data_IF_656286907399
#
_entry.id   IF_656286907399
#
_cell.length_a   1.000
_cell.length_b   1.000
_cell.length_c   1.000
_cell.angle_alpha   90.00
_cell.angle_beta   90.00
_cell.angle_gamma   90.00
#
_symmetry.space_group_name_H-M   'P 1'
#
loop_
_entity.id
_entity.type
_entity.pdbx_description
1 polymer ?
#
# COMPACT_ATOMS: atom_id res chain seq x y z
N UNK A 1 -41.13 31.18 32.92
CA UNK A 1 -40.54 30.53 31.76
C UNK A 1 -39.78 29.61 31.54
N UNK A 2 -39.29 28.59 31.78
CA UNK A 2 -38.09 27.78 31.34
C UNK A 2 -36.71 28.25 30.40
N UNK A 3 -35.59 28.59 30.66
CA UNK A 3 -35.31 29.08 29.59
C UNK A 3 -34.40 27.83 28.62
N UNK A 4 -34.32 26.73 29.04
CA UNK A 4 -33.61 25.33 29.04
C UNK A 4 -34.78 24.46 29.18
N UNK A 5 -34.29 22.78 28.40
CA UNK A 5 -35.24 21.67 28.59
C UNK A 5 -34.61 21.46 30.16
N UNK A 6 -35.44 20.50 30.79
CA UNK A 6 -35.15 19.55 31.71
C UNK A 6 -33.93 18.10 31.26
N UNK A 7 -33.00 18.03 31.32
CA UNK A 7 -32.66 16.96 31.09
C UNK A 7 -33.39 15.81 31.40
N UNK A 8 -33.37 14.63 30.05
CA UNK A 8 -34.36 13.58 30.40
C UNK A 8 -33.79 12.92 31.56
N UNK A 9 -32.77 12.63 31.71
CA UNK A 9 -32.48 11.99 32.92
C UNK A 9 -31.12 12.87 33.86
N UNK A 10 -31.65 12.62 34.72
CA UNK A 10 -29.80 13.83 36.12
C UNK A 10 -29.19 12.47 35.96
N UNK A 11 -27.62 12.92 36.23
CA UNK A 11 -26.39 11.94 36.32
C UNK A 11 -26.71 10.77 37.17
N UNK A 12 -27.41 11.37 38.53
CA UNK A 12 -27.48 10.63 39.47
C UNK A 12 -28.63 9.51 39.67
N UNK A 13 -29.57 9.29 38.37
CA UNK A 13 -31.05 9.21 38.44
C UNK A 13 -30.76 7.72 38.42
N UNK A 14 -31.06 6.43 38.84
CA UNK A 14 -30.97 4.92 38.97
C UNK A 14 -32.30 5.09 38.12
N UNK A 15 -32.27 4.21 37.18
CA UNK A 15 -33.21 3.78 36.04
C UNK A 15 -33.75 2.27 36.48
N UNK A 16 -35.05 2.01 36.77
CA UNK A 16 -36.17 0.92 37.16
C UNK A 16 -35.26 0.10 36.43
N UNK A 17 -35.03 0.06 35.23
CA UNK A 17 -34.39 -0.84 34.12
C UNK A 17 -33.58 -0.70 33.65
N UNK A 18 -32.14 -0.63 33.53
CA UNK A 18 -30.84 -0.40 32.90
C UNK A 18 -30.59 -0.90 31.19
N UNK A 19 -30.81 0.30 30.74
CA UNK A 19 -31.13 0.41 28.84
C UNK A 19 -29.89 -0.71 28.82
N UNK A 20 -30.07 -1.50 27.88
CA UNK A 20 -28.70 -2.59 27.21
C UNK A 20 -27.95 -1.03 26.27
N UNK A 21 -26.88 -1.81 26.04
CA UNK A 21 -25.95 -1.04 25.25
C UNK A 21 -26.87 -0.64 23.06
N UNK A 22 -27.32 -1.82 23.30
CA UNK A 22 -28.04 -1.99 21.88
C UNK A 22 -29.36 -0.56 22.00
N UNK A 23 -29.97 -0.24 23.01
CA UNK A 23 -30.77 1.20 23.08
C UNK A 23 -30.20 2.40 22.87
N UNK A 24 -28.79 2.02 22.78
CA UNK A 24 -28.25 3.69 23.09
C UNK A 24 -27.33 3.78 21.42
N UNK A 25 -27.50 2.85 20.75
CA UNK A 25 -27.16 2.65 18.99
C UNK A 25 -28.17 2.61 18.17
N UNK A 26 -28.12 3.79 17.15
CA UNK A 26 -29.35 4.19 16.39
C UNK A 26 -29.41 2.53 15.04
N UNK A 27 -30.56 2.66 15.01
CA UNK A 27 -30.44 1.45 13.81
C UNK A 27 -29.94 1.35 12.51
N UNK A 28 -29.74 2.77 12.08
CA UNK A 28 -29.03 3.14 10.92
C UNK A 28 -27.63 3.34 11.48
N UNK A 29 -27.22 2.82 12.74
CA UNK A 29 -25.34 3.42 12.77
C UNK A 29 -24.38 2.56 12.04
N UNK A 30 -23.51 3.36 11.52
CA UNK A 30 -22.14 2.00 10.62
C UNK A 30 -22.01 0.92 11.55
N UNK A 31 -21.66 0.77 12.75
CA UNK A 31 -21.66 -0.31 13.57
C UNK A 31 -22.35 -1.61 13.33
N UNK A 32 -23.56 -1.19 13.37
CA UNK A 32 -24.51 -2.34 13.18
C UNK A 32 -24.21 -3.25 11.92
N UNK A 33 -23.93 -2.17 10.66
CA UNK A 33 -23.39 -2.97 9.10
C UNK A 33 -22.16 -3.58 9.31
N UNK A 34 -20.78 -3.18 10.04
CA UNK A 34 -19.82 -3.60 10.30
C UNK A 34 -20.15 -5.25 11.44
N UNK A 35 -21.08 -5.21 12.32
CA UNK A 35 -21.05 -6.09 13.08
C UNK A 35 -22.24 -7.48 12.10
N UNK A 36 -23.13 -7.11 11.42
CA UNK A 36 -23.50 -7.80 10.65
C UNK A 36 -22.41 -8.53 9.84
N UNK A 37 -21.78 -8.20 8.93
CA UNK A 37 -21.07 -7.87 7.61
C UNK A 37 -19.90 -9.07 8.98
N UNK A 38 -19.54 -8.63 9.53
CA UNK A 38 -18.38 -9.52 10.58
C UNK A 38 -19.47 -11.04 10.78
N UNK A 39 -20.41 -10.82 11.54
CA UNK A 39 -20.80 -12.14 11.69
C UNK A 39 -21.10 -13.07 10.70
N UNK A 40 -21.28 -12.51 9.26
CA UNK A 40 -21.59 -13.61 8.60
C UNK A 40 -20.11 -14.27 7.85
N UNK A 41 -19.40 -13.92 7.89
CA UNK A 41 -18.12 -14.23 7.78
C UNK A 41 -18.06 -15.70 8.44
N UNK A 42 -17.16 -16.68 7.67
CA UNK A 42 -17.10 -18.19 8.31
C UNK A 42 -15.21 -17.61 9.28
N UNK A 43 -15.43 -17.68 10.50
CA UNK A 43 -14.93 -17.55 11.15
C UNK A 43 -13.94 -19.02 11.62
N UNK A 44 -14.07 -20.20 11.53
CA UNK A 44 -13.69 -21.31 11.53
C UNK A 44 -12.08 -21.68 12.03
N UNK A 45 -11.41 -20.76 10.86
CA UNK A 45 -10.31 -21.10 11.14
C UNK A 45 -9.89 -19.86 11.87
N UNK A 46 -9.77 -18.84 12.52
CA UNK A 46 -9.66 -17.90 13.14
C UNK A 46 -9.71 -18.42 14.54
N UNK A 47 -11.05 -19.20 14.39
CA UNK A 47 -11.36 -19.83 16.24
C UNK A 47 -10.49 -21.08 16.27
N UNK A 48 -9.95 -21.84 15.39
CA UNK A 48 -9.58 -23.42 15.59
C UNK A 48 -8.03 -22.88 16.19
N UNK A 49 -7.63 -21.49 15.98
CA UNK A 49 -6.24 -20.81 16.75
C UNK A 49 -6.42 -20.65 18.31
N UNK A 50 -7.31 -20.95 18.95
CA UNK A 50 -7.63 -20.49 20.23
C UNK A 50 -7.60 -22.64 20.75
N UNK A 51 -6.83 -22.99 21.22
CA UNK A 51 -6.71 -24.15 22.09
C UNK A 51 -7.45 -24.35 23.25
N UNK A 52 -7.56 -23.18 23.57
CA UNK A 52 -7.69 -23.25 25.47
C UNK A 52 -7.13 -23.97 26.50
N UNK A 53 -6.16 -22.80 26.61
CA UNK A 53 -5.22 -23.30 27.68
C UNK A 53 -4.94 -21.97 28.63
N UNK A 54 -4.50 -21.99 29.60
CA UNK A 54 -4.20 -20.64 30.49
C UNK A 54 -5.78 -19.49 30.80
N UNK A 55 -5.02 -18.38 30.87
CA UNK A 55 -6.25 -17.49 31.19
C UNK A 55 -7.03 -16.92 29.76
N UNK A 56 -8.53 -17.41 29.91
CA UNK A 56 -9.50 -17.11 28.61
C UNK A 56 -9.48 -15.98 27.83
N UNK A 57 -8.76 -16.32 26.74
CA UNK A 57 -8.85 -15.15 25.66
C UNK A 57 -9.96 -13.90 25.58
N UNK A 58 -10.23 -12.81 24.56
CA UNK A 58 -11.08 -12.62 24.26
C UNK A 58 -11.52 -13.08 23.02
N UNK A 59 -12.83 -13.00 23.07
CA UNK A 59 -13.48 -13.30 21.59
C UNK A 59 -12.86 -12.77 20.36
N UNK A 60 -12.33 -13.63 19.30
CA UNK A 60 -11.33 -13.13 18.43
C UNK A 60 -12.32 -12.68 17.09
N UNK A 61 -13.92 -13.10 17.23
CA UNK A 61 -14.46 -12.23 16.31
C UNK A 61 -14.67 -10.54 16.93
N UNK A 62 -14.91 -10.67 17.92
CA UNK A 62 -15.49 -9.38 18.70
C UNK A 62 -13.80 -9.18 18.41
N UNK A 63 -12.90 -9.00 18.84
CA UNK A 63 -11.47 -8.33 18.25
C UNK A 63 -11.39 -7.32 16.59
N UNK A 64 -11.78 -8.57 16.19
CA UNK A 64 -11.50 -8.28 14.85
C UNK A 64 -12.75 -7.27 14.20
N UNK A 65 -14.46 -7.37 14.78
CA UNK A 65 -15.26 -6.43 14.75
C UNK A 65 -14.40 -4.91 15.15
N UNK A 66 -14.13 -5.01 16.34
CA UNK A 66 -13.31 -3.50 16.86
C UNK A 66 -12.39 -3.13 15.99
N UNK A 67 -11.62 -3.85 15.56
CA UNK A 67 -10.84 -3.03 14.75
C UNK A 67 -10.75 -3.13 13.66
N UNK A 68 -11.81 -3.46 12.52
CA UNK A 68 -12.33 -2.97 11.72
C UNK A 68 -13.13 -1.49 11.58
N UNK A 69 -13.67 -1.72 12.60
CA UNK A 69 -14.48 -0.53 12.83
C UNK A 69 -13.84 0.62 13.46
N UNK A 70 -12.90 0.13 13.86
CA UNK A 70 -11.41 1.54 14.35
C UNK A 70 -11.17 2.00 12.82
N UNK A 71 -10.70 1.05 11.87
CA UNK A 71 -10.20 1.46 10.94
C UNK A 71 -11.59 2.28 9.81
N UNK A 72 -12.67 1.84 9.81
CA UNK A 72 -13.58 2.46 9.64
C UNK A 72 -13.88 3.98 9.82
N UNK A 73 -13.94 4.24 11.27
CA UNK A 73 -13.78 5.55 11.69
C UNK A 73 -12.25 6.50 12.27
N UNK A 74 -11.45 5.70 11.51
CA UNK A 74 -9.74 6.29 11.42
C UNK A 74 -9.23 6.53 12.60
N UNK A 75 -9.52 5.28 13.73
CA UNK A 75 -8.77 4.99 14.12
C UNK A 75 -7.93 3.87 14.03
N UNK A 76 -6.53 3.92 14.13
CA UNK A 76 -5.74 2.63 13.72
C UNK A 76 -5.17 2.69 15.09
N UNK A 77 -4.71 3.35 15.77
CA UNK A 77 -4.06 3.38 17.03
C UNK A 77 -4.71 2.61 18.21
N UNK A 78 -3.83 1.32 18.52
CA UNK A 78 -4.24 0.08 19.18
C UNK A 78 -4.53 1.37 20.83
N UNK A 79 -3.51 2.17 21.35
CA UNK A 79 -3.83 2.97 22.40
C UNK A 79 -4.98 3.62 22.60
N UNK A 80 -5.70 4.20 20.81
CA UNK A 80 -7.05 4.32 20.86
C UNK A 80 -7.85 4.27 20.92
N UNK A 81 -7.73 2.77 19.94
CA UNK A 81 -8.77 2.00 20.41
C UNK A 81 -9.57 1.35 21.87
N UNK A 82 -8.68 1.21 22.38
CA UNK A 82 -8.52 1.08 24.08
C UNK A 82 -8.99 2.38 24.41
N UNK A 83 -8.82 3.64 24.47
CA UNK A 83 -9.64 4.40 25.26
C UNK A 83 -11.16 4.42 24.59
N UNK A 84 -11.19 4.35 23.60
CA UNK A 84 -12.87 4.02 22.68
C UNK A 84 -13.38 3.60 23.44
N UNK A 85 -12.85 1.86 23.47
CA UNK A 85 -13.76 0.76 24.21
C UNK A 85 -14.12 0.99 25.33
N UNK A 86 -13.63 2.26 26.17
CA UNK A 86 -14.41 2.88 27.38
C UNK A 86 -14.72 4.05 27.26
N UNK A 87 -14.93 4.86 26.06
CA UNK A 87 -15.60 6.44 26.00
C UNK A 87 -17.19 6.09 24.71
N UNK A 88 -16.97 4.93 24.00
CA UNK A 88 -17.44 5.33 23.00
C UNK A 88 -18.57 4.11 22.54
N UNK A 89 -19.89 4.31 22.87
CA UNK A 89 -20.78 3.37 23.28
C UNK A 89 -21.14 2.48 22.08
N UNK A 90 -20.48 2.66 20.39
CA UNK A 90 -20.56 1.93 19.56
C UNK A 90 -19.28 0.97 19.45
N UNK A 91 -18.36 1.02 19.96
CA UNK A 91 -16.93 -0.23 20.38
C UNK A 91 -17.15 -0.93 21.37
N UNK A 92 -17.92 -0.20 22.56
CA UNK A 92 -19.28 -1.04 23.68
C UNK A 92 -19.58 -1.58 23.54
N UNK A 93 -20.65 -1.73 22.68
CA UNK A 93 -21.57 -2.69 21.60
C UNK A 93 -20.92 -3.71 20.47
N UNK A 94 -19.68 -3.64 20.08
CA UNK A 94 -19.24 -4.50 19.21
C UNK A 94 -18.35 -5.12 20.38
N UNK A 95 -17.53 -4.38 21.33
CA UNK A 95 -16.88 -5.59 22.43
C UNK A 95 -18.01 -6.08 23.68
N UNK A 96 -19.30 -5.68 23.32
CA UNK A 96 -20.21 -6.70 24.70
C UNK A 96 -19.37 -6.14 25.48
N UNK A 97 -19.29 -5.15 25.80
CA UNK A 97 -18.51 -3.98 27.17
C UNK A 97 -17.49 -4.93 27.76
N UNK A 98 -16.81 -6.15 26.76
CA UNK A 98 -15.37 -6.32 26.68
C UNK A 98 -14.07 -5.57 26.94
N UNK A 99 -13.24 -5.13 27.57
CA UNK A 99 -12.45 -4.00 27.42
C UNK A 99 -10.83 -4.36 27.16
N UNK A 100 -10.76 -5.33 25.69
CA UNK A 100 -9.17 -5.77 26.10
C UNK A 100 -7.59 -4.62 25.64
N UNK A 101 -7.30 -4.51 26.45
CA UNK A 101 -6.25 -3.66 26.11
C UNK A 101 -5.45 -3.26 25.51
N UNK A 102 -4.90 -2.38 24.98
CA UNK A 102 -3.96 -1.77 23.78
C UNK A 102 -2.66 -2.82 23.18
N UNK A 103 -2.82 -3.57 24.30
CA UNK A 103 -1.60 -4.38 24.56
C UNK A 103 -2.03 -5.72 23.80
N UNK A 104 -3.19 -6.21 24.20
CA UNK A 104 -4.07 -7.30 23.28
C UNK A 104 -4.68 -6.91 22.04
N UNK A 105 -5.01 -5.66 21.74
CA UNK A 105 -5.26 -5.02 20.47
C UNK A 105 -4.19 -5.42 18.99
N UNK A 106 -2.82 -4.81 20.05
CA UNK A 106 -1.87 -4.82 19.16
C UNK A 106 -1.12 -6.17 18.81
N UNK A 107 -1.54 -7.28 19.71
CA UNK A 107 -0.92 -8.55 19.74
C UNK A 107 -1.78 -9.46 18.71
N UNK A 108 -3.22 -9.15 19.07
CA UNK A 108 -3.72 -9.59 18.26
C UNK A 108 -3.91 -9.46 16.57
N UNK A 109 -3.99 -8.12 16.24
CA UNK A 109 -3.73 -7.47 14.78
C UNK A 109 -2.49 -8.15 14.31
N UNK A 110 -1.74 -8.21 15.02
CA UNK A 110 -0.18 -8.82 14.24
C UNK A 110 -0.03 -10.41 14.23
N UNK A 111 -0.91 -11.43 15.03
CA UNK A 111 -1.21 -12.30 14.65
C UNK A 111 -1.91 -13.03 13.81
N UNK A 112 -3.32 -12.01 13.58
CA UNK A 112 -3.95 -12.45 12.79
C UNK A 112 -4.29 -11.94 11.60
N UNK A 113 -3.00 -12.36 10.67
CA UNK A 113 -2.61 -11.86 9.18
C UNK A 113 -3.88 -12.98 8.36
N UNK A 114 -3.83 -13.94 8.43
CA UNK A 114 -5.19 -14.45 7.64
C UNK A 114 -5.96 -14.24 8.04
N UNK A 115 -6.52 -14.13 9.14
CA UNK A 115 -8.01 -13.77 9.10
C UNK A 115 -8.12 -11.91 9.18
N UNK A 116 -7.33 -11.09 8.83
CA UNK A 116 -7.51 -9.75 8.15
C UNK A 116 -7.51 -10.13 6.67
N UNK A 117 -6.90 -11.28 5.70
CA UNK A 117 -7.00 -11.18 4.65
C UNK A 117 -8.44 -11.91 4.42
N UNK A 118 -8.43 -13.18 4.94
CA UNK A 118 -10.12 -13.39 5.05
C UNK A 118 -10.90 -12.55 4.62
N UNK A 119 -10.89 -11.48 5.80
CA UNK A 119 -12.12 -10.33 5.70
C UNK A 119 -12.30 -9.91 4.80
N UNK A 120 -10.85 -9.22 4.33
CA UNK A 120 -10.76 -8.41 2.86
C UNK A 120 -11.30 -9.31 1.54
N UNK A 121 -10.70 -10.85 1.51
CA UNK A 121 -11.76 -11.24 0.54
C UNK A 121 -12.99 -11.69 0.70
N UNK A 122 -13.83 -11.66 1.90
CA UNK A 122 -15.42 -12.14 2.00
C UNK A 122 -15.86 -10.72 1.85
N UNK A 123 -15.07 -9.11 1.68
CA UNK A 123 -15.89 -8.33 1.53
C UNK A 123 -16.17 -8.14 -0.04
N UNK A 124 -15.34 -8.42 -0.85
CA UNK A 124 -14.88 -8.71 -2.38
C UNK A 124 -15.67 -9.57 -2.65
N UNK A 125 -16.01 -11.01 -1.91
CA UNK A 125 -16.98 -11.77 -2.67
C UNK A 125 -18.48 -11.18 -2.12
N UNK A 126 -18.52 -10.78 -1.00
CA UNK A 126 -19.64 -9.98 -0.71
C UNK A 126 -20.51 -8.97 -1.70
N UNK A 127 -19.59 -8.16 -1.51
CA UNK A 127 -19.98 -7.08 -2.83
C UNK A 127 -20.01 -7.60 -4.18
N UNK A 128 -19.40 -8.46 -4.79
CA UNK A 128 -19.87 -9.79 -5.92
C UNK A 128 -21.59 -9.94 -5.59
N UNK A 129 -21.37 -10.56 -4.85
CA UNK A 129 -23.06 -11.38 -4.65
C UNK A 129 -24.21 -10.32 -4.62
N UNK A 130 -23.63 -9.00 -4.11
CA UNK A 130 -25.14 -7.95 -4.04
C UNK A 130 -24.52 -7.09 -5.28
N UNK A 131 -23.89 -7.63 -6.27
CA UNK A 131 -24.17 -7.48 -7.32
C UNK A 131 -23.43 -5.82 -7.63
N UNK A 132 -22.70 -5.43 -6.61
CA UNK A 132 -22.02 -4.29 -6.44
C UNK A 132 -20.53 -4.12 -7.15
N UNK A 133 -19.89 -5.41 -7.42
CA UNK A 133 -19.09 -5.17 -7.73
C UNK A 133 -19.27 -6.09 -9.46
N UNK A 134 -18.94 -5.50 -10.66
CA UNK A 134 -19.61 -6.56 -12.15
C UNK A 134 -18.30 -6.52 -12.88
N UNK A 135 -16.94 -5.86 -12.93
CA UNK A 135 -15.72 -6.32 -13.21
C UNK A 135 -15.51 -5.97 -15.04
N UNK A 136 -16.85 -5.60 -15.38
CA UNK A 136 -16.74 -4.78 -16.72
C UNK A 136 -15.84 -3.99 -16.71
N UNK A 137 -14.88 -2.77 -15.80
CA UNK A 137 -14.04 -2.23 -15.90
C UNK A 137 -13.59 -1.91 -14.72
N UNK A 138 -12.23 -2.42 -14.63
CA UNK A 138 -11.18 -1.99 -13.40
C UNK A 138 -9.84 -1.33 -13.91
N UNK A 139 -9.93 -0.37 -12.73
CA UNK A 139 -8.53 0.32 -12.47
C UNK A 139 -7.59 0.00 -11.60
N UNK A 140 -6.03 -0.87 -12.01
CA UNK A 140 -5.29 -0.82 -11.07
C UNK A 140 -4.55 0.18 -11.14
N UNK A 141 -3.85 0.62 -10.01
CA UNK A 141 -2.82 1.39 -9.53
C UNK A 141 -1.77 1.40 -8.22
N UNK A 142 -0.75 1.80 -8.07
CA UNK A 142 -0.20 1.73 -7.01
C UNK A 142 0.06 3.08 -5.87
N UNK A 143 0.36 3.16 -4.64
CA UNK A 143 0.47 4.13 -4.19
C UNK A 143 1.20 4.26 -2.74
N UNK A 144 2.19 4.85 -2.83
CA UNK A 144 3.23 4.75 -1.87
C UNK A 144 3.19 5.37 -0.50
N UNK A 145 2.96 4.64 0.77
CA UNK A 145 2.63 5.13 2.08
C UNK A 145 3.98 4.60 2.51
N UNK A 146 3.98 5.78 3.53
CA UNK A 146 5.03 6.22 4.50
C UNK A 146 5.01 5.10 5.47
N UNK A 147 6.43 4.28 5.48
CA UNK A 147 7.01 3.89 7.01
C UNK A 147 6.93 4.00 7.57
N UNK A 148 6.34 3.50 9.25
CA UNK A 148 6.56 3.94 10.58
C UNK A 148 8.38 4.24 10.83
N UNK A 149 9.07 4.75 10.34
CA UNK A 149 10.23 5.25 10.57
C UNK A 149 10.90 6.54 10.60
N UNK A 150 12.07 7.01 11.10
CA UNK A 150 12.04 8.51 10.49
C UNK A 150 13.23 8.03 9.88
N UNK A 151 13.22 8.97 9.17
CA UNK A 151 14.29 9.86 7.78
C UNK A 151 16.07 10.03 8.45
N UNK A 152 15.94 9.95 9.48
CA UNK A 152 17.27 10.21 10.26
C UNK A 152 18.01 8.42 10.47
N UNK A 153 17.35 7.28 10.65
CA UNK A 153 17.77 6.31 10.21
C UNK A 153 17.58 5.55 8.93
N UNK A 154 17.82 6.50 8.10
CA UNK A 154 18.30 5.75 6.58
C UNK A 154 19.49 5.79 5.90
N UNK A 155 20.39 4.86 5.92
CA UNK A 155 21.81 4.90 5.72
C UNK A 155 22.22 4.42 4.16
N UNK A 156 23.13 5.30 3.57
CA UNK A 156 23.76 4.60 2.39
C UNK A 156 25.00 3.98 2.36
N UNK A 157 25.49 3.16 2.07
CA UNK A 157 25.88 1.75 2.58
C UNK A 157 27.35 2.29 3.22
N UNK A 158 28.51 3.40 2.66
CA UNK A 158 29.69 4.61 3.20
C UNK A 158 29.05 4.98 4.34
N UNK A 159 27.70 5.25 4.38
CA UNK A 159 27.42 6.12 5.78
C UNK A 159 27.67 5.24 6.58
N UNK A 160 26.76 4.22 6.28
CA UNK A 160 26.32 3.07 7.74
C UNK A 160 27.70 2.61 8.19
N UNK A 161 28.79 2.12 7.48
CA UNK A 161 30.18 1.77 8.28
C UNK A 161 30.37 2.98 9.36
N UNK A 162 30.78 4.31 8.61
CA UNK A 162 31.07 5.25 9.76
C UNK A 162 30.03 5.47 10.92
N UNK A 163 28.73 4.95 10.71
CA UNK A 163 27.91 5.27 11.78
C UNK A 163 28.25 3.75 12.78
N UNK A 164 28.81 2.84 12.35
CA UNK A 164 29.02 1.23 12.67
C UNK A 164 30.43 1.80 13.97
N UNK A 165 31.30 2.16 12.99
CA UNK A 165 32.38 2.47 14.05
C UNK A 165 32.09 3.60 14.92
N UNK A 166 31.53 4.98 14.43
CA UNK A 166 31.25 5.52 15.64
C UNK A 166 30.45 5.42 16.58
N UNK A 167 29.31 4.17 16.76
CA UNK A 167 28.81 3.42 17.66
C UNK A 167 29.58 2.40 18.64
N UNK A 168 30.63 1.93 17.52
CA UNK A 168 31.63 1.05 18.32
C UNK A 168 32.84 1.77 19.39
N UNK A 169 32.91 2.89 19.19
CA UNK A 169 33.89 4.10 19.57
C UNK A 169 32.85 4.76 20.80
N UNK A 170 31.60 4.65 20.73
CA UNK A 170 30.52 5.31 21.74
C UNK A 170 31.12 4.69 22.83
N UNK A 171 30.42 2.85 22.36
CA UNK A 171 30.52 1.99 23.54
C UNK A 171 31.86 1.74 24.17
N UNK A 172 33.09 1.57 23.45
CA UNK A 172 34.49 1.63 24.01
C UNK A 172 34.75 2.92 25.39
N UNK A 173 34.27 4.03 25.63
CA UNK A 173 34.50 5.08 25.68
C UNK A 173 33.34 5.06 27.00
N UNK A 174 32.19 4.20 27.21
CA UNK A 174 31.04 4.08 28.31
C UNK A 174 31.83 3.24 28.89
N UNK A 175 32.59 1.91 28.54
CA UNK A 175 33.39 0.66 29.01
C UNK A 175 34.31 1.40 29.83
N UNK A 176 35.39 2.68 28.76
CA UNK A 176 35.95 2.88 30.01
C UNK A 176 35.85 4.07 30.93
N UNK A 177 34.71 4.80 30.96
CA UNK A 177 34.31 5.55 31.90
C UNK A 177 33.74 4.37 33.00
N UNK A 178 33.07 3.59 32.49
CA UNK A 178 32.40 2.29 33.98
C UNK A 178 33.50 2.25 34.39
N UNK A 179 34.71 1.26 33.78
CA UNK A 179 36.25 1.13 34.45
C UNK A 179 36.46 2.10 35.56
N UNK A 180 36.56 3.24 34.94
CA UNK A 180 37.14 4.14 35.84
C UNK A 180 36.89 4.60 37.38
N UNK A 181 35.18 4.72 37.26
CA UNK A 181 34.63 4.75 38.04
C UNK A 181 34.68 3.69 39.16
N UNK A 182 34.37 2.16 38.37
CA UNK A 182 34.54 1.05 39.36
C UNK A 182 36.19 1.05 40.52
N UNK A 183 37.32 1.38 39.18
CA UNK A 183 38.45 1.31 39.80
C UNK A 183 38.37 2.73 41.00
N UNK A 184 37.55 3.95 41.16
CA UNK A 184 37.63 4.74 42.08
C UNK A 184 36.86 4.12 43.11
N UNK A 185 35.73 3.22 43.18
CA UNK A 185 34.49 2.85 43.95
C UNK A 185 35.21 1.61 44.78
N UNK A 186 35.70 0.65 44.02
CA UNK A 186 36.68 -0.36 44.62
C UNK A 186 37.30 0.31 45.50
N UNK A 187 38.20 0.80 45.33
CA UNK A 187 39.66 1.95 46.38
C UNK A 187 38.57 2.69 47.42
N UNK A 188 37.04 3.36 47.24
CA UNK A 188 36.48 3.94 48.70
C UNK A 188 35.52 2.39 49.33
N UNK A 189 34.84 1.69 48.78
CA UNK A 189 34.00 1.14 49.43
C UNK A 189 33.98 -0.66 49.14
N UNK A 190 35.03 -1.37 48.53
CA UNK A 190 35.25 -2.47 48.39
C UNK A 190 34.09 -3.32 47.69
N UNK A 191 34.15 -4.17 47.20
CA UNK A 191 33.79 -5.59 46.30
C UNK A 191 31.95 -5.30 46.49
N UNK A 192 31.13 -4.37 45.94
CA UNK A 192 30.23 -4.52 46.09
C UNK A 192 29.17 -3.84 44.44
N UNK A 193 29.15 -5.23 44.24
CA UNK A 193 28.49 -5.67 42.95
C UNK A 193 26.90 -4.82 42.23
N UNK A 194 27.36 -3.59 41.20
CA UNK A 194 25.71 -3.48 40.87
C UNK A 194 25.89 -4.30 39.78
N UNK A 195 24.77 -5.02 39.42
CA UNK A 195 24.19 -6.08 38.06
C UNK A 195 23.69 -4.71 36.77
N UNK A 196 23.24 -3.53 36.73
CA UNK A 196 22.83 -2.99 36.09
C UNK A 196 23.69 -2.20 35.29
N UNK A 197 23.61 -3.12 33.22
CA UNK A 197 24.72 -2.14 32.79
C UNK A 197 24.03 -0.86 32.76
N UNK A 198 24.25 0.34 32.89
CA UNK A 198 24.43 1.60 32.36
C UNK A 198 23.07 1.91 31.62
N UNK A 199 21.70 2.42 31.61
CA UNK A 199 21.01 2.49 30.48
C UNK A 199 21.29 2.81 29.39
N UNK A 200 22.72 3.91 29.15
CA UNK A 200 23.17 4.44 28.05
C UNK A 200 24.03 3.45 27.23
N UNK A 201 24.67 2.62 28.20
CA UNK A 201 25.51 1.65 27.19
C UNK A 201 24.90 0.35 27.23
N UNK A 202 23.35 0.18 27.43
CA UNK A 202 22.23 -1.09 26.66
C UNK A 202 21.44 -0.08 25.56
N UNK A 203 21.62 1.22 25.62
CA UNK A 203 21.21 2.48 24.58
C UNK A 203 22.10 1.99 23.43
N UNK A 204 23.49 1.99 23.84
CA UNK A 204 24.24 2.01 22.29
C UNK A 204 24.34 0.47 21.80
N UNK A 205 24.68 -0.75 22.60
CA UNK A 205 24.47 -1.85 22.51
C UNK A 205 23.21 -2.12 21.57
N UNK A 206 22.21 -1.46 21.54
CA UNK A 206 20.76 -1.83 20.81
C UNK A 206 21.01 -1.27 19.80
N UNK A 207 21.46 -0.12 19.47
CA UNK A 207 21.56 0.76 18.24
C UNK A 207 23.04 0.15 17.37
N UNK A 208 24.04 -0.07 18.25
CA UNK A 208 25.20 -1.07 17.29
C UNK A 208 24.61 -2.66 16.75
N UNK A 209 23.61 -3.67 17.49
CA UNK A 209 23.02 -3.93 17.15
C UNK A 209 21.68 -4.22 15.71
N UNK A 210 21.24 -2.83 16.24
CA UNK A 210 20.32 -2.59 14.62
C UNK A 210 21.17 -2.12 13.62
N UNK A 211 22.36 -1.76 13.78
CA UNK A 211 23.09 -1.09 12.48
C UNK A 211 24.00 -2.15 11.86
N UNK A 212 24.32 -3.38 12.41
CA UNK A 212 24.95 -4.33 12.23
C UNK A 212 23.42 -6.08 11.29
N UNK A 213 22.42 -5.38 11.89
CA UNK A 213 21.46 -5.76 11.27
C UNK A 213 21.12 -5.20 9.40
N UNK A 214 21.27 -3.90 9.80
CA UNK A 214 21.14 -3.29 8.43
C UNK A 214 22.18 -3.35 7.47
N UNK A 215 22.99 -3.21 8.16
CA UNK A 215 24.39 -3.82 7.67
C UNK A 215 24.38 -5.19 6.56
N UNK A 216 23.99 -6.22 6.87
CA UNK A 216 23.92 -7.30 7.07
C UNK A 216 22.48 -7.80 5.72
N UNK A 217 21.59 -6.87 6.32
CA UNK A 217 20.62 -6.85 5.16
C UNK A 217 20.93 -6.31 3.44
N UNK A 218 21.74 -5.16 3.68
CA UNK A 218 22.51 -4.50 2.65
C UNK A 218 22.89 -5.41 1.74
N UNK A 219 23.90 -5.98 2.52
CA UNK A 219 25.37 -7.25 1.98
C UNK A 219 24.11 -8.29 1.31
N UNK A 220 23.22 -9.15 1.96
CA UNK A 220 22.28 -9.81 1.06
C UNK A 220 21.45 -9.43 0.23
N UNK A 221 20.72 -8.03 -0.07
CA UNK A 221 19.89 -7.50 -1.02
C UNK A 221 20.73 -6.90 -1.94
N UNK A 222 21.90 -6.41 -1.96
CA UNK A 222 22.52 -5.58 -3.08
C UNK A 222 22.29 -4.27 -2.94
N UNK A 223 21.44 -3.94 -2.00
CA UNK A 223 20.36 -2.57 -2.02
C UNK A 223 21.87 -1.59 -2.11
N UNK A 224 21.28 -0.42 -1.95
CA UNK A 224 22.23 0.64 -1.74
C UNK A 224 21.72 1.82 -0.99
N UNK A 225 21.23 1.80 0.07
CA UNK A 225 20.16 2.02 0.94
C UNK A 225 19.52 1.29 1.27
N UNK A 226 19.34 1.42 3.24
CA UNK A 226 18.53 0.97 4.23
C UNK A 226 17.75 1.76 5.19
N UNK A 227 16.74 1.34 5.77
CA UNK A 227 16.17 1.97 6.56
C UNK A 227 16.68 1.18 8.12
N UNK A 228 16.99 1.51 9.01
CA UNK A 228 17.56 0.48 10.08
C UNK A 228 16.94 0.49 10.66
N UNK A 229 15.84 0.90 10.71
CA UNK A 229 14.26 0.58 12.12
C UNK A 229 13.10 -0.13 11.30
N UNK A 230 13.18 -0.43 10.05
CA UNK A 230 12.50 -1.26 9.36
C UNK A 230 13.05 -1.23 7.85
N UNK A 231 13.94 -2.70 7.39
CA UNK A 231 14.92 -3.14 6.92
C UNK A 231 13.91 -3.14 5.62
N UNK A 232 12.99 -3.89 5.80
CA UNK A 232 11.93 -4.10 4.68
C UNK A 232 11.42 -3.14 3.62
N UNK A 233 11.62 -1.94 4.39
CA UNK A 233 10.90 -0.57 3.65
C UNK A 233 12.09 -0.15 2.50
N UNK A 234 11.28 0.68 1.25
CA UNK A 234 12.19 0.93 0.48
C UNK A 234 12.23 2.79 0.33
N UNK A 235 13.02 3.10 0.00
CA UNK A 235 12.78 4.60 -0.25
C UNK A 235 12.46 4.91 -1.55
N UNK A 236 11.42 5.24 -1.62
CA UNK A 236 10.39 5.89 -2.59
C UNK A 236 10.24 7.23 -2.68
N UNK A 237 9.29 8.10 -3.78
CA UNK A 237 9.15 8.95 -3.81
C UNK A 237 7.87 9.14 -3.37
N UNK A 238 7.58 10.00 -2.60
CA UNK A 238 6.60 10.47 -1.95
C UNK A 238 5.98 11.56 -2.31
N UNK A 239 4.94 11.96 -1.61
CA UNK A 239 5.02 13.61 -1.71
C UNK A 239 5.38 14.76 -0.82
N UNK A 240 6.14 13.91 0.28
CA UNK A 240 7.00 14.76 1.55
C UNK A 240 8.55 14.66 0.94
N UNK A 241 8.73 14.06 -0.42
CA UNK A 241 10.45 13.96 -1.14
C UNK A 241 10.62 12.40 -0.86
N UNK A 242 11.55 12.10 -1.10
CA UNK A 242 12.70 10.45 -0.88
C UNK A 242 12.17 10.22 0.70
N UNK A 243 11.16 9.05 0.43
CA UNK A 243 10.85 8.40 2.06
C UNK A 243 10.93 7.13 2.27
N UNK A 244 11.40 6.46 3.16
CA UNK A 244 11.29 4.90 3.71
C UNK A 244 9.65 4.95 3.23
N UNK A 245 9.19 4.07 2.42
CA UNK A 245 7.64 3.71 2.36
C UNK A 245 8.01 2.43 1.66
N UNK A 246 6.27 1.73 1.66
CA UNK A 246 5.74 0.87 0.98
C UNK A 246 5.19 1.20 -0.37
N UNK A 247 4.75 0.50 -1.46
CA UNK A 247 4.17 0.59 -2.60
C UNK A 247 3.00 -0.47 -2.06
N UNK A 248 1.56 0.32 -2.33
CA UNK A 248 0.49 -0.29 -1.92
C UNK A 248 -0.24 -0.32 -3.19
N UNK A 249 -0.56 -1.43 -3.91
CA UNK A 249 -1.63 -2.04 -5.05
C UNK A 249 -2.60 -2.12 -4.53
N UNK A 250 -4.23 -1.44 -5.41
CA UNK A 250 -5.62 -1.71 -5.15
C UNK A 250 -5.41 -1.67 -6.70
N UNK A 251 -6.44 -3.04 -7.22
CA UNK A 251 -7.36 -2.95 -8.20
C UNK A 251 -8.94 -2.48 -7.73
N UNK A 252 -9.29 -1.43 -8.45
CA UNK A 252 -10.72 -0.99 -8.10
C UNK A 252 -11.72 -1.26 -9.34
N UNK A 253 -12.88 -1.60 -9.13
CA UNK A 253 -13.70 -1.85 -9.63
C UNK A 253 -15.09 -0.33 -10.44
N UNK A 254 -15.24 -0.39 -11.55
CA UNK A 254 -15.82 0.83 -11.12
C UNK A 254 -16.96 1.49 -10.96
N UNK A 255 -17.95 0.57 -10.78
CA UNK A 255 -19.34 0.79 -10.91
C UNK A 255 -19.78 1.40 -9.60
N UNK A 256 -18.95 0.68 -8.15
CA UNK A 256 -19.18 1.00 -6.62
C UNK A 256 -18.22 1.41 -5.89
N UNK A 257 -16.62 1.58 -6.89
CA UNK A 257 -15.54 1.22 -6.25
C UNK A 257 -14.96 0.85 -5.49
N UNK A 258 -15.62 -0.30 -5.35
CA UNK A 258 -14.67 -1.55 -4.72
C UNK A 258 -13.43 -2.14 -4.70
N UNK A 259 -12.69 -2.29 -3.78
CA UNK A 259 -11.80 -2.71 -4.12
C UNK A 259 -11.40 -4.45 -4.51
N UNK A 260 -11.12 -4.89 -5.47
CA UNK A 260 -11.42 -5.93 -5.57
C UNK A 260 -10.03 -6.62 -5.55
N UNK A 261 -8.79 -6.07 -5.29
CA UNK A 261 -7.19 -6.58 -5.30
C UNK A 261 -7.00 -5.84 -4.32
N UNK A 262 -6.15 -6.14 -3.66
CA UNK A 262 -5.18 -5.37 -2.47
C UNK A 262 -3.65 -6.02 -2.50
N UNK A 263 -2.61 -5.51 -2.29
CA UNK A 263 -1.23 -5.93 -1.92
C UNK A 263 -0.24 -5.09 -1.52
N UNK A 264 0.48 -5.48 -1.00
CA UNK A 264 1.56 -4.08 -0.63
C UNK A 264 2.75 -4.69 -1.45
N UNK A 265 4.32 -4.27 -1.73
CA UNK A 265 5.47 -4.42 -2.47
C UNK A 265 6.31 -3.95 -1.86
N UNK A 266 7.52 -4.25 -2.54
CA UNK A 266 8.56 -3.04 -1.73
C UNK A 266 9.65 -2.63 -3.10
N UNK A 267 9.12 -3.11 -4.14
CA UNK A 267 9.24 -2.11 -5.60
C UNK A 267 8.96 -1.04 -5.81
N UNK A 268 9.74 -0.27 -6.06
CA UNK A 268 9.70 1.11 -6.36
C UNK A 268 8.77 1.62 -7.56
N UNK A 269 8.77 0.69 -8.54
CA UNK A 269 8.12 1.17 -9.40
C UNK A 269 7.21 -0.35 -9.73
N UNK A 270 5.91 -0.06 -10.65
CA UNK A 270 5.13 -1.02 -10.69
C UNK A 270 5.13 -1.76 -11.37
N UNK A 271 6.18 -1.80 -12.64
CA UNK A 271 6.52 -2.59 -13.77
C UNK A 271 5.83 -4.27 -14.07
N UNK A 272 6.27 -4.67 -12.53
CA UNK A 272 5.42 -6.01 -12.71
C UNK A 272 4.52 -6.86 -11.16
N UNK A 273 3.84 -5.66 -11.35
CA UNK A 273 2.77 -5.51 -10.25
C UNK A 273 1.16 -6.32 -11.00
N UNK A 274 1.39 -6.08 -12.00
CA UNK A 274 0.38 -6.25 -12.73
C UNK A 274 -0.41 -7.60 -13.11
N UNK A 275 0.45 -8.29 -13.18
CA UNK A 275 0.69 -10.17 -13.69
C UNK A 275 -0.04 -10.51 -12.17
N UNK A 276 0.48 -10.41 -10.82
CA UNK A 276 0.09 -10.86 -9.10
C UNK A 276 -1.31 -10.64 -8.79
N UNK A 277 -2.00 -9.34 -9.61
CA UNK A 277 -3.08 -8.70 -9.16
C UNK A 277 -4.25 -8.90 -9.64
N UNK A 278 -3.74 -9.18 -10.93
CA UNK A 278 -4.69 -9.71 -11.41
C UNK A 278 -5.49 -11.51 -11.66
N UNK A 279 -4.06 -12.09 -11.42
CA UNK A 279 -4.43 -13.01 -10.45
C UNK A 279 -5.15 -13.31 -9.01
N UNK A 280 -4.52 -12.49 -8.41
CA UNK A 280 -5.63 -12.50 -7.26
C UNK A 280 -6.84 -11.90 -7.37
N UNK A 281 -7.23 -11.32 -8.65
CA UNK A 281 -9.10 -10.35 -8.75
C UNK A 281 -9.33 -11.98 -9.42
N UNK A 282 -8.73 -12.46 -10.24
CA UNK A 282 -9.33 -14.31 -11.23
C UNK A 282 -9.56 -15.24 -9.72
N UNK A 283 -8.71 -15.48 -9.18
CA UNK A 283 -8.43 -16.38 -7.80
C UNK A 283 -10.07 -16.26 -6.44
N UNK A 284 -10.35 -14.60 -6.46
CA UNK A 284 -11.43 -14.38 -5.56
C UNK A 284 -12.67 -13.76 -6.34
N UNK A 285 -12.64 -13.72 -7.52
CA UNK A 285 -14.06 -13.69 -7.75
C UNK A 285 -14.27 -14.61 -9.04
N UNK A 286 -13.44 -15.60 -9.60
CA UNK A 286 -13.67 -16.74 -10.14
C UNK A 286 -13.67 -15.97 -11.70
N UNK A 287 -14.06 -14.51 -12.40
CA UNK A 287 -13.75 -14.17 -13.53
C UNK A 287 -12.46 -13.00 -13.24
N UNK A 288 -12.41 -12.69 -15.09
CA UNK A 288 -11.42 -11.87 -15.59
C UNK A 288 -12.45 -10.49 -15.32
N UNK A 289 -11.64 -9.00 -15.23
CA UNK A 289 -12.00 -8.15 -15.53
C UNK A 289 -12.67 -7.71 -17.35
N UNK A 290 -13.29 -7.20 -17.56
CA UNK A 290 -13.44 -7.41 -18.90
C UNK A 290 -12.80 -5.72 -19.23
N UNK A 291 -11.57 -5.23 -18.81
CA UNK A 291 -11.71 -3.79 -18.97
C UNK A 291 -10.69 -3.62 -18.08
N UNK A 292 -9.31 -3.32 -18.29
CA UNK A 292 -8.09 -3.37 -17.01
C UNK A 292 -7.75 -1.83 -17.78
N UNK A 293 -7.66 -0.71 -17.06
CA UNK A 293 -6.87 0.68 -16.85
C UNK A 293 -5.75 0.19 -16.41
N UNK A 294 -4.70 0.64 -16.21
CA UNK A 294 -3.26 1.42 -15.54
C UNK A 294 -2.72 2.69 -16.15
N UNK A 295 -1.83 3.25 -15.14
CA UNK A 295 -0.79 4.54 -15.26
C UNK A 295 0.14 3.57 -16.11
N UNK A 296 1.19 4.37 -16.70
CA UNK A 296 2.06 4.45 -17.76
C UNK A 296 3.38 3.70 -16.79
N UNK A 297 2.92 3.50 -15.15
CA UNK A 297 4.10 2.71 -14.54
C UNK A 297 4.20 1.24 -14.66
N UNK A 298 3.18 1.06 -15.55
CA UNK A 298 2.88 -0.63 -15.20
C UNK A 298 3.17 -0.51 -17.45
N UNK A 299 3.86 -0.15 -17.70
CA UNK A 299 3.59 -0.21 -19.44
C UNK A 299 5.07 -0.97 -18.98
N UNK A 300 4.92 -2.49 -19.46
CA UNK A 300 6.27 -2.91 -19.38
C UNK A 300 5.61 -4.36 -20.48
N UNK A 301 7.17 -5.25 -21.31
CA UNK A 301 6.74 -6.25 -21.98
C UNK A 301 5.75 -7.25 -21.20
N UNK A 302 6.20 -7.66 -19.97
CA UNK A 302 5.24 -8.72 -19.21
C UNK A 302 4.16 -8.66 -18.89
N UNK A 303 3.88 -6.98 -18.59
CA UNK A 303 2.20 -6.25 -18.24
C UNK A 303 1.29 -6.45 -19.90
N UNK A 304 2.21 -6.19 -20.78
CA UNK A 304 1.78 -6.75 -22.32
C UNK A 304 1.75 -8.04 -22.83
N UNK A 305 2.24 -8.90 -22.44
CA UNK A 305 2.38 -10.16 -22.67
C UNK A 305 1.45 -10.72 -22.14
N UNK A 306 1.45 -10.73 -20.76
CA UNK A 306 0.14 -11.04 -19.64
C UNK A 306 -1.15 -10.97 -20.45
N UNK A 307 -1.45 -9.55 -20.54
CA UNK A 307 -2.51 -9.36 -21.23
C UNK A 307 -2.98 -9.90 -22.39
N UNK A 308 -2.46 -10.22 -23.11
CA UNK A 308 -2.30 -10.63 -24.45
C UNK A 308 -2.44 -12.66 -24.24
N UNK A 309 -1.89 -13.31 -23.22
CA UNK A 309 -1.91 -14.48 -23.37
C UNK A 309 -3.00 -14.91 -22.63
N UNK A 310 -3.67 -14.17 -21.70
CA UNK A 310 -5.36 -14.16 -20.73
C UNK A 310 -6.09 -13.30 -21.77
N UNK A 311 -5.89 -12.86 -22.52
CA UNK A 311 -7.22 -12.31 -23.53
C UNK A 311 -7.71 -11.10 -22.39
N UNK A 312 -6.89 -10.86 -21.90
CA UNK A 312 -7.40 -8.97 -20.99
C UNK A 312 -7.49 -7.98 -22.09
N UNK A 313 -8.66 -6.62 -21.77
CA UNK A 313 -8.72 -5.86 -22.48
C UNK A 313 -8.11 -4.59 -21.64
N UNK A 314 -6.61 -4.50 -22.19
CA UNK A 314 -5.84 -3.96 -21.22
C UNK A 314 -5.55 -2.24 -21.71
N UNK A 315 -5.22 -1.36 -21.17
CA UNK A 315 -4.93 0.05 -21.58
C UNK A 315 -3.82 0.61 -20.83
N UNK A 316 -3.01 0.60 -21.13
CA UNK A 316 -1.92 1.17 -20.42
C UNK A 316 -0.75 2.34 -21.22
N UNK A 317 -0.52 3.07 -21.28
CA UNK A 317 0.19 4.41 -22.05
C UNK A 317 1.61 3.79 -22.05
N UNK A 318 2.00 4.14 -23.00
CA UNK A 318 3.73 4.58 -22.88
C UNK A 318 4.29 5.76 -22.85
N UNK A 319 4.83 5.84 -22.03
CA UNK A 319 4.86 7.39 -21.98
C UNK A 319 6.55 7.57 -22.30
N UNK A 320 7.48 6.77 -22.68
CA UNK A 320 8.90 6.73 -23.20
C UNK A 320 8.28 6.76 -24.72
N UNK A 321 7.87 5.65 -25.48
CA UNK A 321 7.91 5.43 -26.57
C UNK A 321 7.65 6.73 -27.29
N UNK A 322 6.80 7.45 -27.13
CA UNK A 322 5.83 8.50 -27.97
C UNK A 322 7.05 10.13 -27.72
N UNK A 323 7.96 10.09 -26.75
CA UNK A 323 8.71 11.56 -26.62
C UNK A 323 10.26 10.75 -27.60
N UNK A 324 9.43 11.50 -29.33
CA UNK A 324 10.82 11.29 -30.12
C UNK A 324 10.09 10.30 -31.14
N UNK A 325 9.10 9.74 -31.44
CA UNK A 325 8.27 9.69 -32.55
C UNK A 325 7.21 9.76 -32.77
N UNK A 326 6.75 11.24 -32.40
CA UNK A 326 5.55 11.65 -33.30
C UNK A 326 5.60 12.13 -34.65
N UNK A 327 4.70 11.91 -35.16
CA UNK A 327 5.12 12.03 -36.98
C UNK A 327 5.65 10.73 -37.47
N UNK A 328 6.93 9.60 -36.64
CA UNK A 328 7.54 8.72 -37.38
C UNK A 328 6.69 7.84 -37.46
N UNK A 329 6.38 7.45 -38.97
CA UNK A 329 5.75 6.03 -39.67
C UNK A 329 7.05 4.59 -39.55
N UNK A 330 5.92 3.76 -39.02
CA UNK A 330 7.09 2.47 -39.10
C UNK A 330 6.71 2.10 -40.50
N UNK A 331 7.49 1.19 -41.11
CA UNK A 331 7.22 0.63 -42.74
C UNK A 331 8.20 -0.98 -41.95
N UNK A 332 6.86 -1.65 -41.47
CA UNK A 332 7.37 -3.06 -41.35
C UNK A 332 7.58 -3.80 -42.24
N UNK A 333 7.53 -3.71 -43.74
CA UNK A 333 7.77 -4.22 -44.79
C UNK A 333 9.34 -4.50 -44.92
N UNK A 334 9.89 -2.94 -44.83
CA UNK A 334 11.15 -2.45 -45.29
C UNK A 334 12.08 -2.69 -43.84
N UNK A 335 11.06 -2.95 -42.42
CA UNK A 335 12.37 -2.73 -41.38
C UNK A 335 13.07 -1.25 -40.92
N UNK A 336 11.93 -0.30 -41.06
CA UNK A 336 12.69 1.34 -41.45
C UNK A 336 11.21 1.93 -40.68
N UNK A 337 11.66 3.27 -40.13
CA UNK A 337 10.63 4.51 -39.84
C UNK A 337 10.88 5.49 -41.21
N UNK A 338 9.98 6.27 -41.09
CA UNK A 338 10.00 7.20 -42.33
C UNK A 338 9.68 8.74 -41.29
N UNK A 339 10.29 9.41 -41.60
CA UNK A 339 9.86 10.89 -40.62
C UNK A 339 9.24 11.64 -41.54
N UNK A 340 8.47 12.78 -40.55
CA UNK A 340 7.40 13.40 -40.98
C UNK A 340 7.71 13.97 -42.27
N UNK A 341 9.03 14.39 -43.30
CA UNK A 341 9.65 15.03 -43.89
C UNK A 341 9.95 13.98 -45.11
N UNK A 342 9.69 13.06 -45.13
CA UNK A 342 9.80 11.59 -45.99
C UNK A 342 11.05 11.12 -45.78
N UNK A 343 12.41 11.16 -45.37
CA UNK A 343 13.08 10.53 -45.23
C UNK A 343 13.14 9.30 -43.89
N UNK A 344 13.96 8.06 -44.77
CA UNK A 344 13.92 7.05 -44.28
C UNK A 344 15.03 6.61 -43.25
N UNK A 345 14.68 6.20 -42.27
CA UNK A 345 15.61 5.46 -40.97
C UNK A 345 15.98 4.60 -41.40
N UNK A 346 16.55 3.84 -41.31
CA UNK A 346 17.27 2.47 -41.30
C UNK A 346 17.78 2.01 -39.94
N UNK A 347 17.46 0.45 -39.97
CA UNK A 347 18.65 0.08 -38.98
C UNK A 347 19.82 -0.08 -39.19
N UNK A 348 20.35 0.36 -37.57
CA UNK A 348 21.69 0.67 -37.48
C UNK A 348 22.38 -0.36 -36.95
N UNK A 349 22.33 -0.36 -35.75
CA UNK A 349 22.41 -1.12 -34.57
C UNK A 349 21.61 -1.64 -33.39
N UNK A 350 21.91 -3.23 -32.63
CA UNK A 350 21.18 -3.58 -32.02
C UNK A 350 22.09 -3.35 -30.54
N UNK A 351 21.51 -2.59 -29.37
CA UNK A 351 22.16 -2.57 -28.04
C UNK A 351 22.25 -3.24 -27.36
N UNK A 352 22.91 -3.58 -26.42
CA UNK A 352 22.71 -4.75 -25.25
C UNK A 352 21.54 -6.05 -25.51
N UNK A 353 21.62 -6.69 -26.82
CA UNK A 353 20.50 -7.28 -28.14
C UNK A 353 19.00 -7.41 -27.06
N UNK A 354 18.74 -5.77 -27.16
CA UNK A 354 17.33 -5.73 -26.41
C UNK A 354 17.11 -4.19 -27.48
N UNK A 355 17.65 -3.36 -27.58
CA UNK A 355 17.25 -2.05 -28.52
C UNK A 355 17.52 -1.61 -29.76
N UNK A 356 16.85 -2.18 -30.94
CA UNK A 356 17.05 -1.70 -31.84
C UNK A 356 17.32 -0.35 -32.16
N UNK A 357 18.37 0.42 -32.99
CA UNK A 357 18.55 1.93 -33.21
C UNK A 357 18.50 1.86 -34.97
N UNK A 358 17.48 2.81 -35.12
CA UNK A 358 17.11 3.18 -36.48
C UNK A 358 17.78 4.80 -37.04
N UNK A 359 18.76 4.92 -37.59
CA UNK A 359 19.23 6.14 -38.17
C UNK A 359 18.82 6.46 -39.45
N UNK A 360 18.61 7.91 -39.24
CA UNK A 360 18.50 8.93 -40.65
C UNK A 360 20.52 8.90 -41.37
N UNK A 361 20.30 9.04 -42.63
CA UNK A 361 21.17 9.48 -43.21
C UNK A 361 21.64 10.90 -42.96
N UNK A 362 23.27 11.63 -42.63
CA UNK A 362 23.26 12.58 -42.01
C UNK A 362 23.06 13.55 -42.58
N UNK A 363 23.03 13.64 -44.21
CA UNK A 363 22.84 15.19 -44.61
C UNK A 363 21.38 15.45 -44.76
N UNK A 364 20.31 14.39 -44.58
CA UNK A 364 18.97 14.75 -44.43
C UNK A 364 18.25 15.37 -43.63
N UNK A 365 19.31 15.53 -42.21
CA UNK A 365 18.97 16.26 -41.10
C UNK A 365 19.56 17.61 -41.34
N UNK A 366 20.44 17.68 -42.12
CA UNK A 366 21.31 18.76 -42.15
C UNK A 366 20.80 20.16 -42.43
N UNK A 367 20.18 19.32 -43.73
CA UNK A 367 18.78 20.57 -44.49
C UNK A 367 17.45 20.50 -43.86
N UNK A 368 16.87 20.10 -42.96
CA UNK A 368 15.64 19.52 -42.81
C UNK A 368 15.03 21.14 -42.03
N UNK A 369 13.75 21.29 -42.08
CA UNK A 369 13.12 22.84 -41.49
C UNK A 369 12.67 22.29 -40.06
N UNK A 370 12.35 20.86 -39.75
CA UNK A 370 12.14 20.40 -38.58
C UNK A 370 12.99 20.01 -37.97
N UNK A 371 13.90 20.26 -37.88
CA UNK A 371 15.49 19.43 -37.68
C UNK A 371 15.78 20.75 -35.81
N UNK A 372 15.22 21.88 -35.48
CA UNK A 372 15.32 22.34 -34.52
C UNK A 372 14.45 21.32 -33.63
N UNK A 373 12.71 21.38 -33.76
CA UNK A 373 11.81 20.33 -33.46
C UNK A 373 11.73 18.69 -32.78
N UNK A 374 12.79 18.59 -34.10
CA UNK A 374 13.06 17.13 -34.04
C UNK A 374 13.93 16.46 -33.14
N UNK A 375 15.17 16.89 -33.75
CA UNK A 375 16.64 16.40 -33.33
C UNK A 375 17.05 17.72 -31.99
N UNK A 376 17.39 16.59 -31.18
CA UNK A 376 17.83 17.06 -29.92
C UNK A 376 19.36 18.64 -30.31
N UNK A 377 19.32 19.58 -29.36
CA UNK A 377 20.62 21.09 -29.61
C UNK A 377 22.19 20.34 -29.77
N UNK A 378 21.92 18.63 -29.39
CA UNK A 378 23.56 18.19 -28.96
C UNK A 378 23.83 17.62 -30.17
N UNK A 379 22.54 16.39 -30.99
CA UNK A 379 22.40 15.64 -31.86
C UNK A 379 22.27 15.99 -33.37
N UNK A 380 23.79 15.25 -33.89
CA UNK A 380 23.69 15.63 -35.78
C UNK A 380 22.87 14.94 -36.28
N UNK A 381 21.82 13.84 -35.78
CA UNK A 381 20.93 12.87 -36.61
C UNK A 381 19.98 12.55 -35.29
N UNK A 382 18.33 12.70 -36.09
CA UNK A 382 17.75 11.62 -35.55
C UNK A 382 17.76 10.12 -35.48
N UNK A 383 18.38 9.66 -34.31
CA UNK A 383 17.90 8.12 -33.55
C UNK A 383 16.50 8.20 -33.28
N UNK A 384 15.77 6.71 -33.18
CA UNK A 384 14.85 6.33 -33.30
C UNK A 384 15.27 5.01 -32.44
N UNK A 385 14.68 4.56 -31.37
CA UNK A 385 14.81 3.69 -30.08
C UNK A 385 13.71 2.36 -30.84
N UNK A 386 13.59 1.21 -30.81
CA UNK A 386 12.72 0.07 -31.21
C UNK A 386 13.08 -0.83 -30.26
N UNK A 387 12.29 -1.63 -29.30
CA UNK A 387 13.03 -2.81 -28.41
C UNK A 387 12.85 -4.42 -29.66
N UNK A 388 13.34 -4.92 -29.42
CA UNK A 388 13.84 -6.48 -30.12
C UNK A 388 12.08 -7.20 -29.62
N UNK A 389 11.77 -7.61 -30.51
CA UNK A 389 10.21 -7.56 -30.00
C UNK A 389 8.98 -6.77 -29.55
N UNK A 390 9.02 -5.75 -30.31
CA UNK A 390 8.13 -4.35 -29.84
C UNK A 390 6.82 -4.13 -30.38
N UNK A 391 6.74 -5.63 -30.75
CA UNK A 391 5.26 -5.38 -31.81
C UNK A 391 4.13 -4.98 -30.70
N UNK A 392 4.51 -5.41 -29.33
CA UNK A 392 3.08 -5.49 -28.34
C UNK A 392 3.27 -4.05 -27.97
N UNK A 393 4.25 -3.16 -28.14
CA UNK A 393 4.29 -1.98 -27.48
C UNK A 393 3.55 -1.36 -28.92
N UNK A 394 3.23 -0.96 -30.16
CA UNK A 394 3.00 -0.71 -31.43
C UNK A 394 1.66 -0.49 -31.29
N UNK A 395 1.50 -2.65 -31.04
CA UNK A 395 -0.17 -2.42 -31.23
C UNK A 395 -0.54 -1.83 -30.06
N UNK A 396 0.19 -1.67 -28.87
CA UNK A 396 -0.88 -0.70 -27.51
C UNK A 396 -0.69 0.78 -28.00
N UNK A 397 0.28 1.26 -28.22
CA UNK A 397 0.56 2.49 -28.58
C UNK A 397 -0.46 2.96 -29.76
N UNK A 398 -0.63 2.24 -30.94
CA UNK A 398 -1.74 2.31 -31.77
C UNK A 398 -2.72 2.28 -31.04
N UNK A 399 -3.32 0.87 -30.15
CA UNK A 399 -5.07 1.28 -29.58
C UNK A 399 -4.70 2.55 -28.60
N UNK A 400 -3.92 2.91 -27.90
CA UNK A 400 -4.22 3.95 -27.04
C UNK A 400 -4.40 5.19 -27.54
N UNK A 401 -3.86 5.56 -29.23
CA UNK A 401 -4.42 6.24 -30.27
C UNK A 401 -5.87 6.95 -30.22
N UNK A 402 -6.57 5.64 -30.22
CA UNK A 402 -7.88 5.96 -30.86
C UNK A 402 -9.02 6.69 -29.66
N UNK A 403 -9.52 7.06 -29.99
CA UNK A 403 -10.79 8.13 -29.58
C UNK A 403 -10.95 7.20 -28.34
N UNK A 404 -11.56 6.21 -28.79
CA UNK A 404 -12.26 5.23 -28.22
C UNK A 404 -11.53 4.50 -26.59
N UNK A 405 -10.30 4.53 -27.17
CA UNK A 405 -9.19 3.99 -26.13
C UNK A 405 -9.00 5.07 -25.32
N UNK A 406 -8.76 6.23 -25.23
CA UNK A 406 -8.92 8.15 -24.79
C UNK A 406 -10.15 8.02 -23.81
N UNK A 407 -11.13 7.82 -24.43
CA UNK A 407 -12.42 8.09 -23.26
C UNK A 407 -12.29 6.91 -22.39
N UNK A 408 -11.39 5.66 -22.50
CA UNK A 408 -12.08 4.89 -21.45
C UNK A 408 -10.69 5.12 -20.70
N UNK A 409 -9.68 5.31 -21.25
CA UNK A 409 -8.52 5.79 -20.27
C UNK A 409 -8.53 6.76 -19.71
N UNK A 410 -9.29 7.67 -20.07
CA UNK A 410 -10.00 8.95 -18.70
C UNK A 410 -10.86 8.52 -17.43
N UNK A 411 -11.43 7.87 -17.92
CA UNK A 411 -12.51 6.85 -16.58
C UNK A 411 -11.30 6.70 -15.29
N UNK A 412 -10.37 6.00 -15.50
CA UNK A 412 -9.38 5.55 -14.60
C UNK A 412 -9.27 6.35 -13.07
N UNK A 413 -8.99 7.74 -13.83
CA UNK A 413 -9.03 8.54 -12.29
C UNK A 413 -9.77 8.67 -11.56
N UNK A 414 -11.06 8.58 -12.14
CA UNK A 414 -12.57 8.75 -11.65
C UNK A 414 -12.82 7.21 -10.92
N UNK A 415 -12.04 6.62 -11.05
CA UNK A 415 -12.25 4.84 -10.65
C UNK A 415 -11.04 5.39 -9.05
N UNK A 416 -9.81 5.29 -9.47
CA UNK A 416 -8.66 4.94 -8.32
C UNK A 416 -8.90 5.86 -7.50
N UNK A 417 -8.73 7.30 -7.72
CA UNK A 417 -8.28 8.14 -7.63
C UNK A 417 -8.77 8.69 -6.12
N UNK A 418 -10.30 8.95 -6.16
CA UNK A 418 -11.15 8.75 -5.06
C UNK A 418 -11.01 7.26 -4.05
N UNK A 419 -10.57 6.70 -4.08
CA UNK A 419 -10.17 5.40 -3.55
C UNK A 419 -8.86 5.43 -2.65
N UNK A 420 -8.14 5.86 -3.24
CA UNK A 420 -6.94 6.37 -2.48
C UNK A 420 -6.88 7.68 -1.72
N UNK A 421 -7.78 8.80 -2.26
CA UNK A 421 -7.90 9.73 -1.60
C UNK A 421 -8.75 9.31 -0.32
N UNK A 422 -10.13 8.35 -0.24
CA UNK A 422 -10.79 8.16 0.80
C UNK A 422 -9.38 7.34 2.14
N UNK A 423 -8.69 6.18 1.43
CA UNK A 423 -7.55 5.63 2.34
C UNK A 423 -6.96 6.33 3.52
N UNK A 424 -5.84 7.56 2.19
CA UNK A 424 -5.19 8.35 2.78
C UNK A 424 -5.96 9.12 3.86
N UNK A 425 -7.01 9.93 3.73
CA UNK A 425 -7.69 11.19 4.08
C UNK A 425 -8.29 10.97 5.29
N UNK A 426 -9.46 9.92 4.84
CA UNK A 426 -10.48 9.27 6.13
C UNK A 426 -9.94 8.35 6.70
N UNK A 427 -9.89 7.01 6.25
CA UNK A 427 -8.58 6.25 6.99
C UNK A 427 -7.51 6.77 7.61
N UNK A 428 -6.41 7.67 7.08
CA UNK A 428 -5.54 8.17 7.90
C UNK A 428 -4.10 7.50 7.46
N UNK A 429 -4.68 6.56 6.22
CA UNK A 429 -3.06 6.06 5.79
C UNK A 429 -2.34 6.40 4.98
N UNK A 430 -1.71 7.95 5.53
CA UNK A 430 -0.85 8.75 4.79
C UNK A 430 0.29 8.24 5.42
N UNK A 431 0.91 7.30 6.58
CA UNK A 431 1.57 6.73 7.48
C UNK A 431 1.76 5.29 7.61
N UNK A 432 2.18 4.42 8.10
CA UNK A 432 1.98 2.89 8.49
C UNK A 432 1.99 3.41 9.91
N UNK A 433 1.87 2.64 10.66
CA UNK A 433 1.81 2.18 12.45
C UNK A 433 2.60 1.21 13.03
N UNK A 434 2.34 0.44 12.05
CA UNK A 434 3.32 -0.95 11.92
C UNK A 434 4.86 -1.23 11.01
N UNK A 435 5.86 -1.88 11.46
CA UNK A 435 6.98 -1.91 10.96
C UNK A 435 6.98 -3.62 9.97
N UNK A 436 7.75 -3.20 8.91
CA UNK A 436 7.62 -4.66 7.98
C UNK A 436 6.86 -4.91 7.31
N UNK A 437 7.10 -5.82 5.89
CA UNK A 437 6.37 -5.82 4.85
C UNK A 437 4.62 -6.27 5.21
N UNK A 438 5.04 -7.46 5.99
CA UNK A 438 3.57 -8.18 7.10
C UNK A 438 2.93 -7.48 7.87
N UNK A 439 3.74 -5.87 8.60
CA UNK A 439 2.90 -4.92 9.07
C UNK A 439 2.27 -4.10 8.16
N UNK A 440 3.00 -3.86 7.47
CA UNK A 440 2.32 -3.07 6.44
C UNK A 440 1.17 -3.28 5.58
N UNK A 441 1.52 -4.93 4.94
CA UNK A 441 0.21 -5.79 4.39
C UNK A 441 -1.05 -5.63 5.45
N UNK A 442 -1.03 -5.98 6.93
CA UNK A 442 -2.21 -5.67 7.83
C UNK A 442 -2.81 -4.10 7.92
N UNK A 443 -1.78 -3.24 7.78
CA UNK A 443 -2.40 -2.03 8.07
C UNK A 443 -3.42 -1.56 6.48
N UNK A 444 -3.14 -2.07 5.45
CA UNK A 444 -3.40 -1.68 4.31
C UNK A 444 -4.75 -2.62 4.09
N UNK A 445 -4.78 -4.38 4.27
CA UNK A 445 -5.99 -4.81 3.67
C UNK A 445 -6.67 -4.07 5.37
N UNK A 446 -6.88 -4.33 6.30
CA UNK A 446 -7.71 -3.47 6.90
C UNK A 446 -8.61 -2.27 6.68
N UNK A 447 -7.31 -0.95 5.86
CA UNK A 447 -8.25 -0.02 5.37
C UNK A 447 -8.55 -0.28 4.14
N UNK A 448 -8.15 -1.54 3.10
CA UNK A 448 -9.38 -1.72 2.03
C UNK A 448 -10.47 -2.37 2.90
N UNK A 449 -10.63 -3.19 3.36
CA UNK A 449 -11.59 -3.95 4.15
C UNK A 449 -12.94 -2.71 4.77
N UNK A 450 -12.26 -1.69 5.54
CA UNK A 450 -13.29 -0.32 6.12
C UNK A 450 -13.83 0.30 4.74
N UNK A 451 -12.98 0.61 3.49
CA UNK A 451 -13.27 1.04 2.35
C UNK A 451 -14.37 0.36 1.62
N UNK A 452 -14.53 -0.92 1.74
CA UNK A 452 -15.35 -2.08 1.27
C UNK A 452 -16.79 -2.31 1.84
N UNK A 453 -16.60 -1.65 3.06
CA UNK A 453 -17.24 -2.45 3.88
C UNK A 453 -18.39 -0.57 4.46
N UNK A 454 -17.38 0.54 4.13
CA UNK A 454 -18.60 1.71 3.74
C UNK A 454 -19.13 1.74 2.61
N UNK A 455 -18.68 1.26 1.58
CA UNK A 455 -19.86 1.34 0.09
C UNK A 455 -20.76 0.45 0.35
N UNK A 456 -20.36 -0.97 0.65
CA UNK A 456 -21.07 -2.53 0.71
C UNK A 456 -22.51 -1.54 1.95
N UNK A 457 -21.83 -0.89 2.60
CA UNK A 457 -22.88 -0.44 3.98
C UNK A 457 -24.16 0.46 3.57
N UNK A 458 -23.60 1.58 2.71
CA UNK A 458 -24.19 2.54 1.74
C UNK A 458 -25.46 1.91 1.06
N UNK A 459 -25.14 1.02 0.06
CA UNK A 459 -26.01 0.21 -0.77
C UNK A 459 -27.28 -0.70 0.38
N UNK A 460 -26.81 -1.46 1.35
CA UNK A 460 -27.22 -1.90 2.10
C UNK A 460 -28.19 -0.80 3.06
N UNK A 461 -28.58 0.12 3.68
CA UNK A 461 -29.01 1.23 4.02
C UNK A 461 -30.33 1.62 3.28
N UNK A 462 -29.44 1.44 1.49
CA UNK A 462 -30.58 2.18 0.55
C UNK A 462 -31.36 1.11 0.33
N UNK A 463 -31.14 -0.07 0.18
CA UNK A 463 -31.81 -1.14 -0.01
C UNK A 463 -33.10 -0.97 1.16
N UNK A 464 -32.34 -0.90 2.46
CA UNK A 464 -33.58 -1.18 3.64
C UNK A 464 -34.60 -0.38 3.47
N UNK A 465 -34.13 0.54 3.03
CA UNK A 465 -35.24 1.94 2.74
C UNK A 465 -35.94 1.48 2.32
N UNK A 466 -35.57 1.21 0.77
CA UNK A 466 -36.57 1.03 -0.33
C UNK A 466 -37.73 -0.25 0.22
N UNK A 467 -36.79 -1.40 0.85
CA UNK A 467 -37.95 -2.27 1.01
C UNK A 467 -39.23 -2.18 2.30
N UNK A 468 -38.47 -0.77 2.91
CA UNK A 468 -39.54 -0.55 3.91
C UNK A 468 -40.87 0.56 3.21
N UNK A 469 -40.57 0.77 2.19
CA UNK A 469 -41.15 2.15 1.76
C UNK A 469 -42.15 0.88 0.90
#
# INVERSE_FOLDING_TARGET
MKLFKDPVAPKSQLMLLPPSVDDFVGDDDPVRIVDEIIDSMDHSELISQYSGGGAPAYDPITMLKVIIFGYCEGIRSSRKLDAALGQDLRFMYLAQMSRPDFRTIARFRRMNNAAIRKAFDETVRLGFEMNLVLLKHVSLDGTKIEANVSGKHTYKRERLDAALENVGNWVADILDQAQKVDEQEDNLYGDCRGDELPKRLSSAFRRKKMLEQAKRHLEQTGSNTVCATDLESRVMKTRCGNRPAYNCQAVVDKENQIIVGAGVVQDETDHHQMPAMMQQVKELTGRKPDCVTMDAGYFSNETLRYGKDNSLNIYVPDNDAQKGKIGFEWDQANDEYICPCGHRLIYAITRQKRDRIYRIYRHSCASCSMRSSCCGSKSRVKELWRRVNGELEEEMAQKMSTAEAKSIYKLRKQIIEPVFGNLKENNKMRRLLLRGLKGAEIEYLLSCVAHNIGKIGRMWTLNRALLAS
#
